data_IF_733077920399
#
_entry.id   IF_733077920399
#
_cell.length_a   1.000
_cell.length_b   1.000
_cell.length_c   1.000
_cell.angle_alpha   90.00
_cell.angle_beta   90.00
_cell.angle_gamma   90.00
#
_symmetry.space_group_name_H-M   'P 1'
#
loop_
_entity.id
_entity.type
_entity.pdbx_description
1 polymer ?
#
# COMPACT_ATOMS: atom_id res chain seq x y z
N UNK A 1 -9.75 -4.26 -24.20
CA UNK A 1 -10.33 -3.29 -23.00
C UNK A 1 -9.31 -2.71 -22.50
N UNK A 2 -9.21 -0.91 -22.95
CA UNK A 2 -8.71 -0.32 -22.23
C UNK A 2 -9.49 0.97 -21.87
N UNK A 3 -10.31 1.27 -20.56
CA UNK A 3 -10.70 2.09 -19.96
C UNK A 3 -9.55 2.80 -19.52
N UNK A 4 -9.46 4.59 -19.53
CA UNK A 4 -8.92 4.94 -18.46
C UNK A 4 -9.16 5.31 -17.02
N UNK A 5 -8.17 4.72 -16.37
CA UNK A 5 -8.65 4.79 -14.97
C UNK A 5 -8.28 6.31 -14.32
N UNK A 6 -9.34 6.31 -13.51
CA UNK A 6 -9.54 8.08 -13.25
C UNK A 6 -9.06 7.94 -11.48
N UNK A 7 -9.22 9.04 -10.96
CA UNK A 7 -8.42 8.98 -9.66
C UNK A 7 -10.16 8.94 -9.13
N UNK A 8 -9.77 8.31 -7.77
CA UNK A 8 -11.51 8.22 -7.38
C UNK A 8 -11.95 9.84 -6.83
N UNK A 9 -13.05 9.72 -6.69
CA UNK A 9 -14.09 10.66 -6.03
C UNK A 9 -13.55 11.24 -4.64
N UNK A 10 -13.40 10.70 -3.83
CA UNK A 10 -12.89 10.88 -2.17
C UNK A 10 -11.65 10.94 -2.47
N UNK A 11 -10.58 10.30 -3.06
CA UNK A 11 -9.11 10.77 -3.53
C UNK A 11 -8.75 11.84 -3.64
N UNK A 12 -9.58 12.25 -4.94
CA UNK A 12 -8.99 13.29 -5.44
C UNK A 12 -9.53 14.63 -5.00
N UNK A 13 -10.85 14.55 -3.90
CA UNK A 13 -11.07 15.65 -2.59
C UNK A 13 -9.58 15.59 -1.98
N UNK A 14 -9.84 14.72 -1.61
CA UNK A 14 -8.88 14.72 -0.40
C UNK A 14 -7.13 15.23 -0.96
N UNK A 15 -6.64 14.84 -1.98
CA UNK A 15 -5.67 15.56 -3.15
C UNK A 15 -5.96 16.60 -2.90
N UNK A 16 -6.64 17.30 -3.88
CA UNK A 16 -7.19 18.85 -3.72
C UNK A 16 -6.90 19.26 -2.25
N UNK A 17 -7.25 18.63 -1.48
CA UNK A 17 -7.29 19.62 -0.13
C UNK A 17 -6.01 19.86 0.65
N UNK A 18 -5.12 18.77 0.33
CA UNK A 18 -4.33 18.47 1.24
C UNK A 18 -2.75 18.61 0.61
N UNK A 19 -2.77 18.25 -0.74
CA UNK A 19 -1.81 18.78 -1.85
C UNK A 19 -1.61 20.24 -2.80
N UNK A 20 -1.80 20.67 -2.10
CA UNK A 20 -2.41 22.40 -3.11
C UNK A 20 -1.55 22.57 -3.75
N UNK A 21 -1.55 22.69 -5.35
CA UNK A 21 -0.66 23.24 -6.35
C UNK A 21 0.53 21.98 -6.78
N UNK A 22 -0.27 20.60 -6.63
CA UNK A 22 0.30 19.30 -7.64
C UNK A 22 -0.66 18.50 -7.81
N UNK A 23 -2.28 18.80 -7.55
CA UNK A 23 -3.13 18.03 -8.49
C UNK A 23 -3.06 17.89 -9.88
N UNK A 24 -2.65 18.91 -10.96
CA UNK A 24 -2.12 18.79 -12.47
C UNK A 24 -1.33 17.75 -12.99
N UNK A 25 -0.69 16.89 -12.22
CA UNK A 25 0.64 15.70 -12.28
C UNK A 25 0.02 14.80 -11.41
N UNK A 26 -0.85 14.35 -11.58
CA UNK A 26 -1.26 12.54 -10.78
C UNK A 26 -1.13 12.15 -11.75
N UNK A 27 0.23 10.91 -11.05
CA UNK A 27 0.71 9.67 -11.81
C UNK A 27 0.15 8.58 -10.61
N UNK A 28 -0.43 7.16 -11.89
CA UNK A 28 -0.98 6.42 -11.37
C UNK A 28 0.47 5.19 -10.99
N UNK A 29 0.03 4.31 -10.13
CA UNK A 29 1.14 3.37 -10.04
C UNK A 29 0.74 1.65 -9.82
N UNK A 30 1.73 1.29 -8.97
CA UNK A 30 1.59 -0.60 -8.94
C UNK A 30 -0.14 -0.64 -7.79
N UNK A 31 -1.43 -0.34 -8.83
CA UNK A 31 -2.21 -1.26 -8.10
C UNK A 31 -2.34 -2.90 -7.66
N UNK A 32 -2.86 -3.26 -6.12
CA UNK A 32 -3.31 -4.51 -6.03
C UNK A 32 -4.88 -4.85 -6.06
N UNK A 33 -5.35 -5.85 -5.99
CA UNK A 33 -6.36 -6.44 -6.15
C UNK A 33 -7.05 -8.04 -5.24
N UNK A 34 -7.64 -7.32 -4.03
CA UNK A 34 -7.77 -8.32 -3.11
C UNK A 34 -9.23 -8.62 -3.55
N UNK A 35 -9.88 -9.86 -3.06
CA UNK A 35 -11.24 -10.70 -3.76
C UNK A 35 -11.44 -10.95 -2.20
N UNK A 36 -12.60 -10.72 -1.46
CA UNK A 36 -13.14 -10.89 0.00
C UNK A 36 -14.59 -11.07 -0.38
N UNK A 37 -14.64 -12.95 -0.51
CA UNK A 37 -15.63 -13.75 -1.07
C UNK A 37 -16.70 -13.33 0.30
N UNK A 38 -18.06 -13.25 -0.09
CA UNK A 38 -19.01 -13.33 0.68
C UNK A 38 -19.60 -11.49 0.69
N UNK A 39 -18.67 -10.69 0.15
CA UNK A 39 -19.18 -9.17 0.27
C UNK A 39 -19.38 -9.10 -0.77
N UNK A 40 -20.70 -7.97 -0.97
CA UNK A 40 -21.28 -7.05 -1.61
C UNK A 40 -20.83 -6.91 -3.09
N UNK A 41 -19.64 -6.02 -2.53
CA UNK A 41 -18.42 -5.72 -3.48
C UNK A 41 -17.11 -6.40 -3.13
N UNK A 42 -16.69 -7.40 -3.91
CA UNK A 42 -15.92 -8.41 -3.53
C UNK A 42 -15.07 -8.54 -3.82
N UNK A 43 -14.83 -7.18 -5.04
CA UNK A 43 -13.39 -6.65 -5.56
C UNK A 43 -12.61 -5.41 -5.24
N UNK A 44 -11.80 -5.81 -4.33
CA UNK A 44 -10.83 -4.50 -3.74
C UNK A 44 -9.91 -4.41 -4.50
N UNK A 45 -9.83 -3.02 -5.22
CA UNK A 45 -9.06 -2.39 -5.58
C UNK A 45 -8.10 -1.14 -4.77
N UNK A 46 -6.83 -1.09 -4.56
CA UNK A 46 -6.34 -0.51 -3.61
C UNK A 46 -5.30 -0.13 -4.92
N UNK A 47 -5.59 1.41 -5.25
CA UNK A 47 -5.09 1.89 -6.31
C UNK A 47 -4.35 3.33 -5.94
N UNK A 48 -2.76 3.08 -6.32
CA UNK A 48 -2.14 4.03 -5.86
C UNK A 48 -1.66 5.72 -6.84
N UNK A 49 -1.74 6.36 -6.38
CA UNK A 49 -1.70 7.58 -7.18
C UNK A 49 -0.66 8.94 -6.31
N UNK A 50 0.35 9.17 -6.88
CA UNK A 50 1.26 10.56 -6.73
C UNK A 50 0.91 11.63 -7.55
N UNK A 51 0.99 12.37 -6.81
CA UNK A 51 1.20 13.97 -7.03
C UNK A 51 2.50 14.50 -7.63
N UNK A 52 3.20 14.08 -8.66
CA UNK A 52 4.38 13.88 -9.25
C UNK A 52 4.97 12.80 -9.49
N UNK A 53 6.17 12.67 -10.51
CA UNK A 53 7.40 11.59 -10.61
C UNK A 53 8.09 12.23 -9.67
N UNK A 54 8.38 10.65 -8.50
CA UNK A 54 9.28 11.04 -7.43
C UNK A 54 9.20 11.74 -6.50
N UNK A 55 7.75 11.80 -5.85
CA UNK A 55 7.28 12.95 -4.91
C UNK A 55 6.65 11.44 -4.02
N UNK A 56 6.50 12.29 -2.64
CA UNK A 56 5.67 11.59 -1.83
C UNK A 56 4.70 11.85 -1.04
N UNK A 57 4.10 13.10 -2.64
CA UNK A 57 2.92 13.49 -2.39
C UNK A 57 1.64 12.47 -2.29
N UNK A 58 1.41 11.61 -1.89
CA UNK A 58 0.56 9.95 -2.72
C UNK A 58 -0.47 9.54 -1.55
N UNK A 59 -1.29 9.10 -2.40
CA UNK A 59 -2.18 8.31 -1.45
C UNK A 59 -2.57 6.40 -2.09
N UNK A 60 -2.61 5.67 -1.17
CA UNK A 60 -3.14 4.78 -1.87
C UNK A 60 -5.02 4.60 -1.30
N UNK A 61 -5.31 4.58 -2.17
CA UNK A 61 -7.24 4.61 -2.55
C UNK A 61 -7.76 3.21 -2.50
N UNK A 62 -8.95 2.88 -1.79
CA UNK A 62 -9.89 1.69 -2.09
C UNK A 62 -10.96 1.73 -2.37
N UNK A 63 -10.86 1.18 -4.21
CA UNK A 63 -12.41 0.90 -4.70
C UNK A 63 -12.89 -0.50 -4.36
N UNK A 64 -13.88 -0.88 -3.53
CA UNK A 64 -14.92 -1.96 -4.39
C UNK A 64 -15.59 -2.32 -5.03
N UNK A 65 -15.31 -3.48 -5.73
CA UNK A 65 -16.58 -3.25 -7.01
C UNK A 65 -17.21 -4.64 -7.20
N UNK A 66 -18.53 -4.63 -7.83
CA UNK A 66 -19.01 -6.26 -8.05
C UNK A 66 -18.25 -6.72 -9.00
N UNK A 67 -17.54 -6.35 -10.23
CA UNK A 67 -17.03 -7.55 -11.21
C UNK A 67 -15.50 -6.56 -11.14
N UNK A 68 -14.45 -7.71 -11.55
CA UNK A 68 -12.87 -7.81 -11.32
C UNK A 68 -12.54 -6.75 -12.80
N UNK A 69 -13.95 -6.46 -13.42
CA UNK A 69 -13.74 -5.71 -14.23
C UNK A 69 -14.29 -3.80 -14.02
N UNK A 70 -13.34 -3.54 -13.09
CA UNK A 70 -14.03 -2.26 -11.78
C UNK A 70 -14.94 -0.72 -12.42
N UNK A 71 -14.77 -0.76 -13.84
CA UNK A 71 -15.17 0.03 -14.35
C UNK A 71 -16.51 -0.47 -15.14
N UNK A 72 -16.42 -1.66 -15.52
CA UNK A 72 -17.79 -2.37 -16.04
C UNK A 72 -19.32 -2.61 -14.82
N UNK A 73 -18.70 -1.94 -13.92
CA UNK A 73 -20.33 -2.64 -13.20
C UNK A 73 -20.24 -1.34 -11.96
N UNK A 74 -20.99 -1.85 -11.13
CA UNK A 74 -21.13 -0.80 -9.77
C UNK A 74 -19.89 -1.18 -8.74
N UNK A 75 -19.37 0.14 -8.46
CA UNK A 75 -18.45 0.37 -7.51
C UNK A 75 -18.84 1.51 -6.56
N UNK A 76 -18.31 1.11 -5.39
CA UNK A 76 -18.62 2.02 -3.95
C UNK A 76 -16.89 2.91 -3.54
N UNK A 77 -16.80 4.09 -3.64
CA UNK A 77 -15.45 4.44 -3.01
C UNK A 77 -15.50 4.88 -1.35
N UNK A 78 -14.23 3.58 -1.24
CA UNK A 78 -14.04 3.72 0.26
C UNK A 78 -13.30 4.88 0.29
N UNK A 79 -12.71 5.43 -0.18
CA UNK A 79 -11.49 6.60 -0.12
C UNK A 79 -10.21 6.58 0.06
N UNK A 80 -9.81 7.28 0.70
CA UNK A 80 -8.25 7.06 1.04
C UNK A 80 -7.76 6.09 2.11
N UNK A 81 -6.93 5.47 2.01
CA UNK A 81 -6.49 4.04 3.13
C UNK A 81 -5.29 4.84 4.02
N UNK A 82 -4.60 5.35 2.92
CA UNK A 82 -3.21 5.65 3.46
C UNK A 82 -2.55 6.33 2.61
N UNK A 83 -1.90 7.58 3.19
CA UNK A 83 -1.36 9.05 2.70
C UNK A 83 0.03 9.05 3.38
N UNK A 84 0.78 9.93 2.52
CA UNK A 84 1.88 10.46 2.43
C UNK A 84 2.03 11.85 2.17
N UNK A 85 3.13 12.82 2.72
CA UNK A 85 3.27 14.17 2.35
C UNK A 85 4.85 14.20 2.03
N UNK A 86 5.02 15.27 1.16
CA UNK A 86 6.61 15.76 1.12
C UNK A 86 6.54 16.43 2.27
N UNK A 87 8.09 16.59 3.07
CA UNK A 87 8.36 17.59 4.22
C UNK A 87 8.18 16.86 5.56
N UNK A 88 7.31 15.77 5.48
CA UNK A 88 7.42 14.99 6.47
C UNK A 88 8.27 13.72 6.38
N UNK A 89 8.96 14.15 7.22
CA UNK A 89 10.76 13.39 7.54
C UNK A 89 10.17 11.72 7.67
N UNK A 90 9.02 11.36 8.14
CA UNK A 90 8.62 10.09 8.72
C UNK A 90 8.22 8.95 7.60
N UNK A 91 7.97 9.39 6.27
CA UNK A 91 6.80 8.75 5.61
C UNK A 91 8.03 8.23 4.58
N UNK A 92 7.52 6.65 4.43
CA UNK A 92 7.58 6.04 3.24
C UNK A 92 6.74 6.85 1.90
N UNK A 93 6.86 6.47 0.96
CA UNK A 93 5.95 6.97 -0.02
C UNK A 93 4.97 5.86 -0.23
N UNK A 94 3.68 6.41 -0.15
CA UNK A 94 2.36 5.61 0.37
C UNK A 94 1.74 5.37 -1.30
N UNK A 95 3.04 4.60 -2.20
CA UNK A 95 2.45 3.81 -3.33
C UNK A 95 2.53 2.13 -3.26
N UNK A 96 2.55 1.41 -4.25
CA UNK A 96 3.11 -0.09 -4.05
C UNK A 96 2.23 -1.13 -3.28
N UNK A 97 0.73 -0.62 -3.25
CA UNK A 97 -0.29 -1.77 -2.29
C UNK A 97 0.04 -3.20 -2.68
N UNK A 98 0.17 -4.07 -1.44
CA UNK A 98 0.18 -5.64 -1.41
C UNK A 98 -0.77 -5.67 -0.38
N UNK A 99 -1.74 -6.86 -0.76
CA UNK A 99 -2.52 -6.83 0.44
C UNK A 99 -2.18 -8.78 0.31
N UNK A 100 -2.17 -9.26 1.72
CA UNK A 100 -2.16 -10.60 1.68
C UNK A 100 -2.57 -11.05 3.17
N UNK A 101 -3.43 -11.96 2.86
CA UNK A 101 -3.88 -12.86 4.03
C UNK A 101 -2.79 -14.41 4.66
N UNK A 102 -2.76 -13.64 5.86
CA UNK A 102 -1.80 -14.85 6.20
C UNK A 102 -2.46 -16.05 6.91
N UNK A 103 -1.91 -17.27 6.94
CA UNK A 103 -2.45 -18.64 7.65
C UNK A 103 -2.77 -18.54 9.17
N UNK A 104 -2.26 -17.48 9.87
CA UNK A 104 -3.13 -17.14 11.06
C UNK A 104 -4.60 -16.31 10.62
N UNK A 105 -4.87 -16.10 9.65
CA UNK A 105 -6.67 -15.49 9.34
C UNK A 105 -6.70 -14.42 9.28
N UNK A 106 -5.39 -13.46 9.51
CA UNK A 106 -5.23 -11.97 9.37
C UNK A 106 -4.67 -11.91 8.16
N UNK A 107 -5.37 -10.62 7.41
CA UNK A 107 -5.26 -9.59 6.39
C UNK A 107 -4.06 -8.74 6.73
N UNK A 108 -3.21 -8.28 5.87
CA UNK A 108 -2.04 -7.59 6.40
C UNK A 108 -2.33 -6.78 4.97
N UNK A 109 -2.34 -5.16 5.37
CA UNK A 109 -1.69 -4.08 3.90
C UNK A 109 -0.63 -4.04 3.79
N UNK A 110 0.74 -4.31 3.09
CA UNK A 110 1.86 -3.67 2.75
C UNK A 110 1.80 -2.93 1.98
N UNK A 111 2.76 -1.69 2.09
CA UNK A 111 2.98 -0.64 1.45
C UNK A 111 4.20 -0.03 1.45
N UNK A 112 4.73 0.88 0.04
CA UNK A 112 6.10 1.62 0.57
C UNK A 112 6.60 1.48 -0.88
N UNK A 113 7.57 2.83 -1.08
CA UNK A 113 8.04 2.55 -2.19
C UNK A 113 9.23 3.78 -1.87
N UNK A 114 10.70 3.24 -1.73
CA UNK A 114 12.29 4.25 -1.17
C UNK A 114 12.13 4.84 0.00
N UNK A 115 11.90 5.86 0.27
CA UNK A 115 12.60 6.71 1.31
C UNK A 115 12.69 5.67 2.86
N UNK A 116 11.93 5.81 3.39
CA UNK A 116 11.82 4.88 4.53
C UNK A 116 11.73 3.31 4.39
N UNK A 117 11.18 2.67 3.65
CA UNK A 117 11.25 2.10 3.35
C UNK A 117 10.05 1.13 3.06
N UNK A 118 9.57 -0.46 3.39
CA UNK A 118 7.95 -0.76 3.25
C UNK A 118 7.29 -1.35 4.55
N UNK A 119 6.58 -1.21 4.88
CA UNK A 119 5.34 -1.40 6.25
C UNK A 119 4.68 -2.06 5.70
N UNK A 120 3.90 -2.66 6.87
CA UNK A 120 3.13 -3.38 7.14
C UNK A 120 1.84 -2.93 7.90
N UNK A 121 0.91 -2.86 7.95
CA UNK A 121 -0.37 -2.91 9.38
C UNK A 121 -1.46 -3.94 9.41
N UNK A 122 -2.18 -4.02 10.35
CA UNK A 122 -3.15 -5.10 9.98
C UNK A 122 -4.40 -4.41 9.41
N UNK A 123 -5.12 -5.60 8.06
CA UNK A 123 -5.96 -4.63 7.78
C UNK A 123 -6.99 -5.15 8.95
N UNK A 124 -8.42 -4.56 8.51
CA UNK A 124 -9.48 -4.95 8.89
C UNK A 124 -10.44 -5.22 7.96
N UNK A 125 -10.85 -6.56 8.02
CA UNK A 125 -11.74 -6.92 6.40
C UNK A 125 -12.62 -6.74 6.34
N UNK A 126 -13.23 -6.22 7.21
CA UNK A 126 -14.39 -5.70 7.49
C UNK A 126 -15.05 -4.53 6.29
N UNK A 127 -13.81 -3.42 6.71
CA UNK A 127 -13.90 -2.18 6.45
C UNK A 127 -12.91 -2.23 4.70
N UNK A 128 -11.93 -2.78 4.50
CA UNK A 128 -10.65 -2.50 3.97
C UNK A 128 -9.97 -1.79 4.09
N UNK A 129 -9.66 -1.37 5.57
CA UNK A 129 -9.06 0.17 5.82
C UNK A 129 -8.16 -0.62 6.88
N UNK A 130 -6.82 -0.21 6.99
CA UNK A 130 -6.12 -0.18 8.39
C UNK A 130 -6.67 0.24 9.47
N UNK A 131 -6.19 -0.68 10.48
CA UNK A 131 -6.91 -0.67 11.96
C UNK A 131 -5.98 0.47 12.47
N UNK A 132 -6.95 0.99 13.27
CA UNK A 132 -6.58 1.97 14.23
C UNK A 132 -6.17 3.18 13.60
N UNK A 133 -6.63 3.24 12.33
CA UNK A 133 -6.62 5.05 11.61
C UNK A 133 -7.85 5.55 11.67
N UNK A 134 -7.94 6.69 12.15
CA UNK A 134 -8.76 7.62 12.76
C UNK A 134 -9.13 8.21 11.00
N UNK A 135 -10.29 7.87 10.43
CA UNK A 135 -10.05 8.20 8.86
C UNK A 135 -11.24 9.03 8.90
N UNK A 136 -11.29 9.90 9.93
CA UNK A 136 -12.43 11.59 10.22
C UNK A 136 -11.50 12.26 10.07
N UNK A 137 -10.10 12.44 10.82
CA UNK A 137 -9.07 12.90 10.28
C UNK A 137 -8.03 12.85 9.04
N UNK A 138 -7.82 13.85 8.08
CA UNK A 138 -6.44 13.76 6.86
C UNK A 138 -5.51 14.08 7.86
N UNK A 139 -5.28 14.72 9.16
CA UNK A 139 -4.19 14.93 9.40
C UNK A 139 -3.58 13.61 10.23
N UNK A 140 -4.41 12.62 10.70
CA UNK A 140 -3.94 11.08 11.32
C UNK A 140 -4.00 10.89 9.42
N UNK A 141 -4.52 10.39 8.60
CA UNK A 141 -4.34 10.45 7.23
C UNK A 141 -3.22 10.30 6.82
N UNK A 142 -2.36 11.47 6.97
CA UNK A 142 -1.37 12.04 5.86
C UNK A 142 -0.29 11.46 7.04
N UNK A 143 -0.08 11.11 8.60
CA UNK A 143 0.60 11.17 9.31
C UNK A 143 0.64 9.11 9.24
N UNK A 144 0.04 8.58 8.22
CA UNK A 144 -0.45 6.91 8.95
C UNK A 144 0.72 6.09 8.59
N UNK A 145 1.31 6.63 7.84
CA UNK A 145 2.64 5.21 6.72
C UNK A 145 3.88 5.10 7.37
N UNK A 146 3.55 5.68 8.76
CA UNK A 146 4.70 5.29 9.57
C UNK A 146 4.32 5.05 11.11
N UNK A 147 3.11 5.66 11.67
CA UNK A 147 2.33 5.83 12.88
C UNK A 147 1.65 4.44 12.99
N UNK A 148 0.95 4.05 11.86
CA UNK A 148 0.32 2.86 11.97
C UNK A 148 0.99 1.70 11.53
N UNK A 149 1.60 1.61 10.77
CA UNK A 149 3.17 0.81 10.52
C UNK A 149 3.72 -0.03 11.31
N UNK A 150 4.42 -1.31 11.05
CA UNK A 150 5.75 -1.56 11.59
C UNK A 150 6.72 -1.97 9.98
N UNK A 151 7.20 -0.91 9.89
CA UNK A 151 8.75 -1.20 9.24
C UNK A 151 8.69 -2.37 9.32
N UNK A 152 8.96 -2.98 7.92
CA UNK A 152 9.54 -4.41 7.62
C UNK A 152 11.11 -4.15 6.77
N UNK A 153 11.33 -3.68 5.84
CA UNK A 153 12.55 -3.34 5.44
C UNK A 153 12.70 -1.61 5.57
N UNK A 154 13.89 -1.39 5.24
CA UNK A 154 14.47 0.01 5.45
C UNK A 154 14.90 0.20 4.35
N UNK A 155 15.33 1.07 3.73
CA UNK A 155 16.15 1.70 2.85
C UNK A 155 17.72 1.65 3.09
N UNK A 156 18.62 0.67 1.94
CA UNK A 156 20.18 0.09 3.16
C UNK A 156 20.37 1.80 2.34
N UNK A 157 21.72 2.39 2.97
CA UNK A 157 22.63 3.44 3.01
C UNK A 157 23.49 2.62 1.39
N UNK A 158 23.23 4.32 0.42
CA UNK A 158 23.92 4.09 -0.84
C UNK A 158 23.00 3.48 -2.14
N UNK A 159 21.68 2.32 -1.27
CA UNK A 159 21.02 1.94 -2.41
C UNK A 159 19.79 2.36 -2.54
N UNK A 160 18.92 2.52 -3.64
CA UNK A 160 17.95 3.38 -4.07
C UNK A 160 16.83 1.74 -3.64
N UNK A 161 15.94 1.95 -3.14
CA UNK A 161 14.30 1.47 -2.73
C UNK A 161 14.44 0.35 -1.62
N UNK A 162 13.78 -0.25 -0.72
CA UNK A 162 12.92 -0.61 -1.73
C UNK A 162 11.73 -0.61 -2.14
N UNK A 163 11.20 -1.21 -2.98
CA UNK A 163 10.15 -0.87 -3.68
C UNK A 163 9.07 -1.94 -3.86
N UNK A 164 7.68 -2.07 -4.33
CA UNK A 164 6.67 -2.95 -5.14
C UNK A 164 6.52 -4.14 -4.40
N UNK A 165 6.21 -4.24 -2.76
CA UNK A 165 6.41 -5.62 -2.42
C UNK A 165 5.47 -6.35 -2.62
N UNK A 166 5.47 -7.48 -2.88
CA UNK A 166 4.75 -8.53 -3.30
C UNK A 166 4.56 -10.03 -2.05
N UNK A 167 3.77 -10.18 -1.32
CA UNK A 167 3.80 -10.92 -0.18
C UNK A 167 3.47 -12.90 -1.28
N UNK A 168 3.75 -13.92 -1.11
CA UNK A 168 3.13 -15.16 -1.35
C UNK A 168 3.71 -16.26 -0.06
N UNK A 169 2.53 -17.02 0.12
CA UNK A 169 2.77 -18.29 1.13
C UNK A 169 3.14 -19.65 0.42
N UNK A 170 4.25 -20.16 0.82
CA UNK A 170 4.46 -21.48 -0.09
C UNK A 170 3.83 -22.28 1.17
N UNK A 171 2.73 -22.93 0.67
CA UNK A 171 2.27 -24.04 1.74
C UNK A 171 3.35 -25.44 1.71
N UNK A 172 3.93 -25.52 1.15
CA UNK A 172 4.97 -26.86 0.87
C UNK A 172 6.01 -26.98 1.72
N UNK A 173 6.68 -25.35 2.20
CA UNK A 173 7.80 -25.46 2.52
C UNK A 173 7.41 -24.71 4.20
N UNK A 174 6.09 -23.95 4.06
CA UNK A 174 5.70 -23.41 5.40
C UNK A 174 6.46 -21.80 5.25
N UNK A 175 7.18 -21.41 4.56
CA UNK A 175 7.94 -20.21 4.26
C UNK A 175 6.75 -19.25 3.87
N UNK A 176 6.85 -17.76 3.67
CA UNK A 176 6.62 -16.18 3.32
C UNK A 176 7.74 -16.30 2.79
N UNK A 177 7.50 -15.50 1.60
CA UNK A 177 8.25 -15.08 0.61
C UNK A 177 7.81 -13.44 0.58
N UNK A 178 8.33 -12.68 0.33
CA UNK A 178 8.23 -11.28 0.43
C UNK A 178 9.43 -10.72 -1.05
N UNK A 179 9.12 -10.03 -2.21
CA UNK A 179 9.92 -9.75 -3.29
C UNK A 179 9.47 -7.96 -3.10
N UNK A 180 10.73 -7.75 -3.76
CA UNK A 180 10.74 -6.18 -3.28
C UNK A 180 12.05 -5.49 -4.62
N UNK A 181 11.62 -4.79 -5.06
CA UNK A 181 12.40 -4.29 -5.92
C UNK A 181 13.44 -3.22 -5.39
N UNK A 182 14.57 -2.85 -6.35
CA UNK A 182 16.09 -2.35 -5.76
C UNK A 182 16.37 -1.94 -7.21
N UNK A 183 17.40 -0.33 -7.06
CA UNK A 183 18.08 0.35 -7.99
C UNK A 183 16.68 0.99 -8.66
N UNK A 184 17.85 1.54 -9.79
CA UNK A 184 16.95 3.02 -10.74
C UNK A 184 16.57 2.02 -11.67
N UNK A 185 14.98 2.54 -12.68
CA UNK A 185 14.87 1.79 -13.42
C UNK A 185 15.60 2.11 -15.18
N UNK A 186 16.44 2.62 -15.44
CA UNK A 186 17.63 3.11 -16.32
C UNK A 186 18.89 1.92 -16.36
N UNK A 187 18.92 1.73 -15.12
CA UNK A 187 20.79 1.44 -14.96
C UNK A 187 20.58 0.31 -14.60
N UNK A 188 20.20 -0.59 -12.84
CA UNK A 188 20.65 -1.22 -12.29
C UNK A 188 18.95 -1.77 -11.20
N UNK A 189 17.98 -1.78 -11.79
CA UNK A 189 17.01 -2.45 -11.45
C UNK A 189 17.20 -3.75 -11.27
N UNK A 190 16.80 -4.39 -9.95
CA UNK A 190 16.69 -5.56 -9.94
C UNK A 190 15.83 -6.46 -8.56
N UNK A 191 15.62 -7.52 -8.43
CA UNK A 191 14.45 -8.26 -7.43
C UNK A 191 15.05 -8.66 -6.43
N UNK A 192 14.67 -8.07 -5.13
CA UNK A 192 15.37 -9.10 -3.86
C UNK A 192 14.35 -10.32 -3.39
N UNK A 193 14.27 -11.06 -2.88
CA UNK A 193 13.49 -11.46 -2.07
C UNK A 193 14.39 -11.95 -0.11
N UNK A 194 13.06 -11.49 0.13
CA UNK A 194 13.21 -11.99 1.98
C UNK A 194 12.31 -13.18 2.12
N UNK A 195 12.69 -14.04 3.18
CA UNK A 195 11.60 -15.39 3.61
C UNK A 195 11.30 -15.21 5.14
N UNK A 196 10.47 -15.94 5.28
CA UNK A 196 10.20 -16.16 6.94
C UNK A 196 9.52 -17.12 7.06
N UNK A 197 9.94 -18.34 8.29
CA UNK A 197 9.06 -19.47 8.50
C UNK A 197 7.51 -18.30 9.51
N UNK A 198 8.06 -17.45 10.18
CA UNK A 198 7.03 -16.79 11.01
C UNK A 198 5.50 -16.10 10.42
N UNK A 199 4.96 -16.19 10.97
CA UNK A 199 3.50 -15.47 11.03
C UNK A 199 4.01 -13.68 10.84
N UNK A 200 3.08 -12.71 10.06
CA UNK A 200 2.81 -11.51 10.42
C UNK A 200 2.53 -11.36 12.11
N UNK A 201 1.75 -11.77 11.86
CA UNK A 201 1.07 -11.71 13.29
C UNK A 201 2.67 -11.41 14.75
N UNK A 202 3.18 -12.60 14.01
CA UNK A 202 5.07 -12.83 15.00
C UNK A 202 5.57 -12.17 15.02
N UNK A 203 5.38 -11.12 13.90
CA UNK A 203 6.74 -10.23 13.40
C UNK A 203 5.95 -8.84 13.76
N UNK A 204 4.66 -8.67 14.02
CA UNK A 204 3.99 -7.28 14.67
C UNK A 204 4.49 -7.61 15.99
N UNK A 205 3.98 -8.74 16.49
CA UNK A 205 4.20 -9.21 18.15
C UNK A 205 5.27 -9.07 18.65
N UNK A 206 6.26 -9.43 17.77
CA UNK A 206 7.80 -9.64 18.25
C UNK A 206 8.68 -7.76 18.12
N UNK A 207 9.42 -7.80 19.63
CA UNK A 207 10.62 -6.40 19.69
C UNK A 207 11.02 -6.32 17.83
N UNK A 208 11.04 -5.56 17.21
CA UNK A 208 11.72 -5.33 15.92
C UNK A 208 12.27 -6.53 15.17
N UNK A 209 12.25 -6.62 14.28
CA UNK A 209 12.95 -7.50 13.64
C UNK A 209 13.83 -7.39 12.85
N UNK A 210 14.38 -6.23 13.31
CA UNK A 210 16.08 -5.54 12.29
C UNK A 210 16.60 -5.41 13.77
N UNK A 211 16.95 -5.61 14.14
CA UNK A 211 18.04 -5.76 15.27
C UNK A 211 19.13 -7.10 14.99
#
# INVERSE_FOLDING_TARGET
YTKKVTVPKKSKEFIDKNYSGTTANTTYWAPDLYYKEGDEYPYWFYLSTSCGLGGRNSVISLIKAKSPGLWDGEYADAGVVIASKENNNYNTNCIDANIFTDTDGKTYFIWGSFWKGIYMAELDTDTGLVKGIDYTSDATILSSGQKFGTRLFSTPSGVLGPEGPYTVYNKDTGYRYMFTSYGWLGTNYNLRVARTNKTFSEILSGSNPHK
#
